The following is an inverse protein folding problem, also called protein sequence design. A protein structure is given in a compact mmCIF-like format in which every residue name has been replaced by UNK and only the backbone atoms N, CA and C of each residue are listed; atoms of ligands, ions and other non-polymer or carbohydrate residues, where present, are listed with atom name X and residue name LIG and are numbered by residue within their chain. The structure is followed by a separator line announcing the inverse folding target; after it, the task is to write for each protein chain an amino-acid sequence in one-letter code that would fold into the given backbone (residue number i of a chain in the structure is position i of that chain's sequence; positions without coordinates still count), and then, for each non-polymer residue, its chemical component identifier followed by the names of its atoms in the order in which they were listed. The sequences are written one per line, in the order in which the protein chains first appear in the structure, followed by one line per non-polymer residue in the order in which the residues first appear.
data_IF_682094160214
#
_entry.id   IF_682094160214
#
_cell.length_a   1.000
_cell.length_b   1.000
_cell.length_c   1.000
_cell.angle_alpha   90.00
_cell.angle_beta   90.00
_cell.angle_gamma   90.00
#
_symmetry.space_group_name_H-M   'P 1'
#
loop_
_entity.id
_entity.type
_entity.pdbx_description
1 polymer ?
#
# COMPACT_ATOMS: atom_id res chain seq x y z
N UNK A 1 -9.86 -0.04 3.99
CA UNK A 1 -8.28 0.45 3.89
C UNK A 1 -7.45 1.24 4.54
N UNK A 2 -7.57 2.37 3.28
CA UNK A 2 -7.65 3.73 4.15
C UNK A 2 -8.33 4.44 5.22
N UNK A 3 -9.30 3.85 5.62
CA UNK A 3 -10.35 3.90 7.05
C UNK A 3 -9.61 3.42 7.72
N UNK A 4 -9.47 1.96 7.94
CA UNK A 4 -8.72 1.13 8.87
C UNK A 4 -7.45 2.31 8.87
N UNK A 5 -6.46 2.28 7.85
CA UNK A 5 -5.17 3.25 8.20
C UNK A 5 -5.59 4.18 9.44
N UNK A 6 -6.37 5.10 9.08
CA UNK A 6 -7.16 6.37 9.91
C UNK A 6 -7.01 5.93 11.10
N UNK A 7 -8.33 5.19 11.10
CA UNK A 7 -8.49 4.63 12.17
C UNK A 7 -7.67 3.53 13.41
N UNK A 8 -6.47 3.27 12.90
CA UNK A 8 -5.45 2.39 13.27
C UNK A 8 -5.78 1.15 13.39
N UNK A 9 -6.42 0.67 12.65
CA UNK A 9 -7.20 -0.60 12.44
C UNK A 9 -6.24 -1.76 11.76
N UNK A 10 -4.93 -1.86 12.16
CA UNK A 10 -3.56 -2.52 11.01
C UNK A 10 -4.28 -4.00 10.54
N UNK A 11 -4.76 -4.37 11.58
CA UNK A 11 -5.52 -6.14 11.19
C UNK A 11 -6.27 -6.27 10.41
N UNK A 12 -7.28 -5.29 10.17
CA UNK A 12 -8.45 -5.14 8.93
C UNK A 12 -7.80 -4.15 7.75
N UNK A 13 -6.64 -3.68 7.90
CA UNK A 13 -6.09 -2.49 6.38
C UNK A 13 -5.72 -4.25 6.24
N UNK A 14 -5.09 -5.04 6.95
CA UNK A 14 -3.99 -6.28 6.53
C UNK A 14 -4.73 -7.06 5.59
N UNK A 15 -5.92 -7.43 6.36
CA UNK A 15 -7.14 -8.27 5.39
C UNK A 15 -7.83 -7.45 4.17
N UNK A 16 -8.03 -6.65 4.47
CA UNK A 16 -8.71 -5.83 3.21
C UNK A 16 -7.35 -5.44 2.15
N UNK A 17 -6.06 -5.82 2.58
CA UNK A 17 -4.99 -5.83 1.37
C UNK A 17 -4.55 -7.19 1.11
N UNK A 18 -4.44 -7.90 2.00
CA UNK A 18 -4.43 -9.21 1.53
C UNK A 18 -5.93 -9.53 0.13
N UNK A 19 -7.16 -9.50 0.23
CA UNK A 19 -8.38 -9.54 -0.15
C UNK A 19 -8.10 -8.74 -1.46
N UNK A 20 -7.13 -7.47 -1.57
CA UNK A 20 -7.34 -6.90 -2.72
C UNK A 20 -5.82 -7.68 -3.76
N UNK A 21 -4.81 -7.96 -2.89
CA UNK A 21 -3.65 -8.74 -3.67
C UNK A 21 -4.48 -9.91 -4.24
N UNK A 22 -5.47 -10.72 -3.82
CA UNK A 22 -5.88 -12.47 -4.14
C UNK A 22 -7.05 -12.04 -5.41
N UNK A 23 -7.44 -10.61 -5.81
CA UNK A 23 -8.13 -10.74 -6.95
C UNK A 23 -7.39 -10.37 -7.89
N UNK A 24 -7.13 -11.54 -9.08
CA UNK A 24 -6.59 -11.49 -10.17
C UNK A 24 -6.66 -10.65 -10.94
N UNK A 25 -8.09 -10.26 -11.41
CA UNK A 25 -8.89 -9.66 -12.62
C UNK A 25 -7.91 -8.38 -13.10
N UNK A 26 -7.70 -8.08 -14.44
CA UNK A 26 -6.91 -7.03 -14.53
C UNK A 26 -7.47 -5.35 -13.94
N UNK A 27 -8.45 -5.61 -13.44
CA UNK A 27 -9.17 -4.43 -12.88
C UNK A 27 -8.72 -4.01 -11.50
N UNK A 28 -8.21 -4.82 -10.18
CA UNK A 28 -7.68 -5.41 -9.50
C UNK A 28 -6.10 -4.68 -9.44
N UNK A 29 -5.53 -4.59 -10.69
CA UNK A 29 -3.64 -3.47 -10.50
C UNK A 29 -3.95 -2.21 -9.99
N UNK A 30 -3.16 -2.15 -9.54
CA UNK A 30 -2.48 -1.18 -9.29
C UNK A 30 -2.55 0.35 -9.81
N UNK A 31 -2.18 -0.09 -10.73
CA UNK A 31 -2.47 0.80 -11.94
C UNK A 31 -3.58 1.19 -12.56
N UNK A 32 -4.99 0.30 -12.42
CA UNK A 32 -5.88 0.72 -12.78
C UNK A 32 -6.76 1.60 -11.68
N UNK A 33 -6.46 1.98 -10.54
CA UNK A 33 -7.23 2.85 -9.19
C UNK A 33 -7.46 3.85 -10.01
N UNK A 34 -8.72 4.12 -10.17
CA UNK A 34 -9.31 5.45 -10.51
C UNK A 34 -8.50 6.55 -9.91
N UNK A 35 -8.19 7.54 -10.32
CA UNK A 35 -7.82 9.36 -9.44
C UNK A 35 -9.18 9.58 -8.87
N UNK A 36 -9.17 9.86 -7.39
CA UNK A 36 -10.55 10.06 -6.50
C UNK A 36 -10.73 10.85 -6.71
N UNK A 37 -9.57 12.02 -7.15
CA UNK A 37 -10.37 13.44 -7.24
C UNK A 37 -10.55 13.87 -6.40
N UNK A 38 -9.82 13.53 -5.15
CA UNK A 38 -9.74 14.06 -3.14
C UNK A 38 -9.59 15.49 -3.60
N UNK A 39 -10.16 16.37 -2.78
CA UNK A 39 -10.11 17.87 -2.72
C UNK A 39 -8.89 18.13 -1.00
N UNK A 40 -9.24 17.54 -0.28
CA UNK A 40 -8.46 17.63 1.03
C UNK A 40 -7.21 16.86 0.67
N UNK A 41 -6.21 18.03 0.45
CA UNK A 41 -4.51 17.76 -0.09
C UNK A 41 -4.38 16.19 1.12
N UNK A 42 -4.55 16.15 2.55
CA UNK A 42 -4.10 15.26 3.72
C UNK A 42 -4.61 13.85 3.18
N UNK A 43 -6.44 13.62 2.61
CA UNK A 43 -6.65 12.45 2.30
C UNK A 43 -5.90 11.86 0.63
N UNK A 44 -6.16 13.17 -0.17
CA UNK A 44 -4.99 12.76 -1.33
C UNK A 44 -3.95 12.10 -1.00
N UNK A 45 -2.93 12.82 -0.20
CA UNK A 45 -1.86 12.42 0.26
C UNK A 45 -1.65 11.08 0.93
N UNK A 46 -2.80 10.95 1.96
CA UNK A 46 -2.54 9.45 2.58
C UNK A 46 -3.14 8.28 1.31
N UNK A 47 -4.25 8.12 0.28
CA UNK A 47 -4.14 7.65 -0.38
C UNK A 47 -3.20 7.51 -1.75
N UNK A 48 -2.59 8.56 -1.62
CA UNK A 48 -1.19 8.25 -3.09
C UNK A 48 -0.39 7.53 -2.37
N UNK A 49 0.21 7.65 -0.61
CA UNK A 49 0.88 6.83 -0.04
C UNK A 49 0.63 5.85 0.61
N UNK A 50 -0.71 5.39 0.35
CA UNK A 50 -1.38 4.23 0.41
C UNK A 50 -0.79 3.36 -0.58
N UNK A 51 -1.06 3.55 -2.27
CA UNK A 51 -1.17 3.03 -3.15
C UNK A 51 0.38 2.32 -3.24
N UNK A 52 1.31 3.67 -3.17
CA UNK A 52 2.78 3.44 -3.32
C UNK A 52 3.30 2.12 -2.17
N UNK A 53 3.03 2.28 -1.33
CA UNK A 53 3.33 1.00 -0.35
C UNK A 53 2.68 -0.09 -0.25
N UNK A 54 1.46 -0.49 -1.06
CA UNK A 54 1.18 -1.42 -1.81
C UNK A 54 1.67 -1.98 -2.84
N UNK A 55 2.26 -1.02 -4.18
CA UNK A 55 3.22 -1.71 -4.48
C UNK A 55 4.08 -2.23 -4.04
N UNK A 56 5.15 -1.65 -3.79
CA UNK A 56 6.29 -2.25 -2.99
C UNK A 56 6.00 -3.44 -1.84
N UNK A 57 4.79 -3.78 -1.41
CA UNK A 57 4.35 -5.07 -0.55
C UNK A 57 4.02 -5.87 -1.33
N UNK A 58 3.87 -5.65 -2.56
CA UNK A 58 2.75 -6.45 -3.89
C UNK A 58 3.66 -7.01 -4.71
N UNK A 59 5.07 -6.32 -4.97
CA UNK A 59 5.92 -6.40 -5.35
C UNK A 59 7.24 -7.81 -4.46
N UNK A 60 6.98 -7.27 -3.51
CA UNK A 60 7.90 -7.88 -2.53
C UNK A 60 6.81 -9.65 -2.28
N UNK A 61 5.76 -9.32 -2.22
CA UNK A 61 4.67 -10.83 -2.32
C UNK A 61 5.26 -11.40 -3.63
N UNK A 62 5.42 -10.99 -4.95
CA UNK A 62 5.99 -11.45 -5.81
C UNK A 62 6.78 -12.09 -6.20
N UNK A 63 7.95 -11.41 -5.89
CA UNK A 63 9.19 -11.62 -6.08
C UNK A 63 9.52 -12.88 -4.86
N UNK A 64 8.89 -13.39 -4.07
CA UNK A 64 8.67 -14.42 -3.10
C UNK A 64 8.37 -15.90 -3.39
N UNK A 65 7.24 -15.16 -4.90
CA UNK A 65 6.57 -16.60 -5.25
C UNK A 65 5.15 -16.68 -5.06
N UNK A 66 4.31 -15.48 -4.59
CA UNK A 66 3.43 -15.29 -4.01
C UNK A 66 2.66 -14.95 -5.14
N UNK A 67 1.58 -15.15 -5.48
CA UNK A 67 0.68 -15.02 -6.74
C UNK A 67 -0.46 -14.61 -6.79
N UNK A 68 -1.33 -13.52 -7.18
CA UNK A 68 -2.64 -13.06 -7.00
C UNK A 68 -3.69 -14.12 -7.13
N UNK A 69 -3.20 -15.14 -7.40
CA UNK A 69 -4.28 -16.48 -8.06
C UNK A 69 -4.34 -17.39 -7.28
N UNK A 70 -3.59 -17.44 -6.39
CA UNK A 70 -3.21 -18.24 -5.20
C UNK A 70 -2.22 -19.45 -5.44
N UNK A 71 -1.99 -19.52 -6.23
CA UNK A 71 -1.19 -21.01 -7.03
C UNK A 71 0.53 -20.10 -7.18
N UNK A 72 0.83 -20.53 -6.19
CA UNK A 72 2.38 -19.89 -5.58
C UNK A 72 3.49 -20.33 -6.58
N UNK A 73 4.23 -19.85 -7.17
CA UNK A 73 5.35 -20.32 -7.81
C UNK A 73 6.62 -20.55 -6.99
N UNK A 74 7.11 -21.90 -6.87
CA UNK A 74 7.90 -22.36 -6.02
C UNK A 74 9.58 -22.76 -6.55
N UNK A 75 9.47 -21.99 -8.35
CA UNK A 75 10.97 -22.07 -8.90
C UNK A 75 11.68 -20.82 -8.63
N UNK A 76 13.17 -20.98 -9.14
CA UNK A 76 14.26 -20.48 -8.80
C UNK A 76 13.93 -18.96 -9.90
N UNK A 77 13.00 -18.75 -10.67
CA UNK A 77 12.70 -18.13 -11.89
C UNK A 77 11.87 -17.58 -11.52
N UNK A 78 11.62 -17.72 -10.01
CA UNK A 78 9.82 -16.84 -9.61
C UNK A 78 9.73 -15.42 -9.19
N UNK A 79 11.52 -14.96 -9.12
CA UNK A 79 11.52 -13.36 -9.53
C UNK A 79 11.34 -12.81 -10.66
N UNK A 80 11.34 -13.36 -11.85
CA UNK A 80 11.19 -13.00 -12.83
C UNK A 80 9.61 -13.02 -13.94
N UNK A 81 9.58 -14.30 -13.22
CA UNK A 81 8.10 -14.85 -13.51
C UNK A 81 6.80 -13.82 -13.21
N UNK A 82 6.67 -12.54 -13.25
CA UNK A 82 5.50 -12.01 -13.04
C UNK A 82 5.80 -10.44 -13.35
N UNK A 83 4.23 -10.12 -13.70
CA UNK A 83 4.17 -8.75 -14.00
C UNK A 83 4.62 -7.96 -12.83
N UNK A 84 4.81 -6.61 -12.76
CA UNK A 84 4.99 -5.85 -11.71
C UNK A 84 4.09 -5.21 -11.18
N UNK A 85 3.33 -4.83 -10.30
CA UNK A 85 2.35 -3.78 -9.86
C UNK A 85 3.12 -2.69 -10.21
N UNK A 86 2.33 -1.62 -10.56
CA UNK A 86 3.10 -0.19 -11.14
C UNK A 86 1.79 0.68 -9.49
N UNK A 87 2.06 2.13 -9.51
CA UNK A 87 1.15 3.10 -9.42
C UNK A 87 0.54 3.73 -10.35
N UNK A 88 -0.52 4.24 -10.23
CA UNK A 88 -1.70 4.91 -11.16
C UNK A 88 -0.95 6.36 -11.68
N UNK A 89 -0.71 6.96 -12.80
CA UNK A 89 -0.07 8.12 -12.71
C UNK A 89 -0.49 8.86 -11.60
N UNK A 90 -1.79 9.15 -11.14
CA UNK A 90 -2.35 10.80 -10.43
C UNK A 90 -1.28 10.58 -8.90
N UNK A 91 -0.66 8.89 -9.06
CA UNK A 91 -0.11 9.19 -7.52
C UNK A 91 1.47 9.80 -7.53
N UNK A 92 1.58 10.14 -8.42
CA UNK A 92 2.96 10.88 -9.18
C UNK A 92 2.45 12.79 -9.09
N UNK A 93 1.29 12.90 -9.28
CA UNK A 93 1.03 14.15 -8.95
C UNK A 93 0.24 14.49 -7.57
N UNK A 94 0.62 13.55 -6.26
CA UNK A 94 -0.01 14.34 -5.73
C UNK A 94 0.98 14.53 -4.25
N UNK A 95 0.69 15.99 -4.28
CA UNK A 95 2.90 16.80 -3.42
C UNK A 95 2.44 16.34 -2.01
N UNK A 96 3.90 16.42 -1.65
CA UNK A 96 3.89 16.76 0.60
C UNK A 96 2.86 17.45 0.74
N UNK A 97 2.13 16.75 1.61
CA UNK A 97 1.56 18.05 2.98
C UNK A 97 2.79 18.89 3.27
N UNK A 98 2.37 20.28 3.43
CA UNK A 98 3.00 21.01 3.84
C UNK A 98 3.61 20.95 5.50
N UNK A 99 2.59 20.42 5.91
CA UNK A 99 2.67 20.18 7.88
C UNK A 99 2.53 18.52 7.93
N UNK A 100 3.44 18.01 9.16
CA UNK A 100 3.67 16.81 8.81
C UNK A 100 2.50 16.07 10.14
N UNK A 101 1.89 15.26 8.78
CA UNK A 101 0.91 14.34 9.49
C UNK A 101 1.00 13.69 9.82
N UNK A 102 0.98 13.01 11.57
CA UNK A 102 1.22 11.92 12.32
C UNK A 102 0.03 10.73 12.69
N UNK A 103 0.32 9.85 12.12
CA UNK A 103 -1.09 8.75 12.24
C UNK A 103 -0.02 7.72 12.95
N UNK A 104 0.85 7.53 12.94
CA UNK A 104 2.20 6.95 13.55
C UNK A 104 1.59 7.12 15.32
N UNK A 105 2.20 7.66 16.05
CA UNK A 105 2.54 7.99 17.28
C UNK A 105 0.92 7.87 17.93
N UNK A 106 0.93 7.00 18.85
CA UNK A 106 0.22 6.42 20.05
C UNK A 106 0.84 6.02 20.91
N UNK A 107 0.69 6.86 21.99
CA UNK A 107 1.21 6.62 23.50
C UNK A 107 1.31 5.26 23.87
N UNK A 108 0.15 4.24 23.41
CA UNK A 108 -0.16 2.89 24.43
C UNK A 108 0.14 1.98 23.47
N UNK A 109 0.88 2.03 22.17
CA UNK A 109 1.15 0.68 21.30
C UNK A 109 2.76 1.25 21.27
N UNK A 110 3.82 0.45 20.76
CA UNK A 110 4.85 -0.07 20.29
C UNK A 110 4.37 -0.22 18.94
N UNK A 111 4.91 0.76 17.76
CA UNK A 111 4.20 0.99 16.24
C UNK A 111 5.82 0.43 16.04
N UNK A 112 5.73 0.32 14.45
CA UNK A 112 6.97 -0.15 13.69
C UNK A 112 7.89 1.18 12.87
N UNK A 113 8.49 0.83 12.32
CA UNK A 113 9.03 1.74 11.50
C UNK A 113 8.13 2.47 10.46
N UNK A 114 8.29 4.05 10.04
CA UNK A 114 7.52 4.44 9.24
C UNK A 114 7.34 4.26 7.78
N UNK A 115 6.38 4.41 6.94
CA UNK A 115 6.96 3.74 5.90
C UNK A 115 7.65 4.80 4.86
N UNK A 116 8.25 4.16 3.72
CA UNK A 116 9.03 5.11 2.98
C UNK A 116 7.90 6.20 2.45
N UNK A 117 7.10 5.55 1.52
CA UNK A 117 6.12 6.12 0.97
C UNK A 117 4.91 7.42 1.32
N UNK A 118 4.64 7.11 2.87
CA UNK A 118 4.50 8.10 4.09
C UNK A 118 5.00 8.90 3.80
N UNK A 119 6.34 9.19 4.08
CA UNK A 119 7.30 9.96 4.52
C UNK A 119 7.94 10.95 3.68
N UNK A 120 7.47 10.36 2.33
CA UNK A 120 7.86 10.95 0.75
C UNK A 120 6.74 12.26 0.92
N UNK A 121 5.62 12.11 1.57
CA UNK A 121 4.37 12.83 1.71
C UNK A 121 4.14 13.98 2.92
N UNK A 122 5.03 13.35 3.57
CA UNK A 122 5.27 14.82 4.84
C UNK A 122 4.11 13.64 5.93
N UNK A 123 3.98 12.45 6.08
CA UNK A 123 3.21 11.74 6.89
C UNK A 123 3.77 10.24 7.37
N UNK A 124 3.92 11.24 8.66
CA UNK A 124 3.96 9.22 9.32
C UNK A 124 2.74 8.51 9.73
N UNK A 125 3.07 7.06 9.04
CA UNK A 125 2.16 6.09 9.27
C UNK A 125 3.54 4.89 9.06
N UNK A 126 2.81 4.16 9.69
CA UNK A 126 3.04 2.50 10.13
C UNK A 126 1.98 1.79 9.14
N UNK A 127 2.41 0.73 8.62
CA UNK A 127 1.73 -0.18 7.24
C UNK A 127 1.77 -1.28 7.23
N UNK A 128 2.91 -1.56 8.59
CA UNK A 128 3.58 -3.25 8.22
C UNK A 128 2.78 -4.47 8.10
N UNK A 129 1.46 -4.44 8.35
CA UNK A 129 0.06 -5.24 7.91
C UNK A 129 0.26 -5.59 6.28
N UNK A 130 0.73 -4.88 5.67
CA UNK A 130 0.24 -4.85 4.00
C UNK A 130 0.90 -6.23 3.91
N UNK A 131 2.29 -6.09 4.59
CA UNK A 131 3.18 -7.16 3.83
C UNK A 131 2.86 -8.68 4.88
N UNK A 132 2.04 -8.72 5.60
CA UNK A 132 1.69 -10.19 6.19
C UNK A 132 -0.08 -10.57 5.51
N UNK A 133 -0.06 -11.58 5.57
CA UNK A 133 -0.82 -12.47 5.43
C UNK A 133 -1.17 -12.70 4.01
#
# INVERSE_FOLDING_TARGET
MFEDLCTRQDVWMGYECQYFFYHSESRWRLSQIPDPREKDPAIAAGLASLVDAMVTAFNWKLELGIRRTGKNDSTDDRVRNFEPEIAPAWVAEVPALEKLLDLHTNPHRKEGEPHPAFLERNIKACVGRIYDV
#
